data_IF_124028914751
#
_entry.id   IF_124028914751
#
_cell.length_a   1.000
_cell.length_b   1.000
_cell.length_c   1.000
_cell.angle_alpha   90.00
_cell.angle_beta   90.00
_cell.angle_gamma   90.00
#
_symmetry.space_group_name_H-M   'P 1'
#
loop_
_entity.id
_entity.type
_entity.pdbx_description
1 polymer ?
#
# COMPACT_ATOMS: atom_id res chain seq x y z
N UNK A 1 6.09 -1.09 5.85
CA UNK A 1 5.30 -1.98 4.70
C UNK A 1 5.30 -3.48 5.25
N UNK A 2 5.85 -3.81 5.26
CA UNK A 2 5.65 -5.44 5.68
C UNK A 2 5.05 -5.78 7.24
N UNK A 3 5.95 -4.99 7.76
CA UNK A 3 5.34 -5.57 9.45
C UNK A 3 3.56 -5.00 9.61
N UNK A 4 3.60 -3.88 8.70
CA UNK A 4 1.96 -3.24 9.24
C UNK A 4 1.07 -4.51 8.05
N UNK A 5 1.23 -4.98 7.19
CA UNK A 5 0.40 -5.68 6.27
C UNK A 5 0.54 -6.98 7.00
N UNK A 6 1.69 -7.63 7.58
CA UNK A 6 1.35 -8.72 8.44
C UNK A 6 0.29 -8.41 9.70
N UNK A 7 0.31 -7.37 10.51
CA UNK A 7 -0.87 -7.09 11.41
C UNK A 7 -2.04 -6.95 11.16
N UNK A 8 -1.99 -6.41 10.31
CA UNK A 8 -3.49 -5.62 9.69
C UNK A 8 -3.81 -6.38 8.69
N UNK A 9 -3.72 -7.40 8.07
CA UNK A 9 -4.12 -8.16 7.06
C UNK A 9 -4.09 -9.38 7.27
N UNK A 10 -2.51 -10.22 7.47
CA UNK A 10 -1.90 -11.74 7.12
C UNK A 10 -2.87 -12.54 8.29
N UNK A 11 -2.37 -11.61 9.29
CA UNK A 11 -3.13 -12.32 11.16
C UNK A 11 -4.07 -11.96 11.64
N UNK A 12 -5.07 -11.31 10.69
CA UNK A 12 -6.54 -10.84 11.29
C UNK A 12 -7.60 -11.95 10.45
N UNK A 13 -6.81 -12.09 9.34
CA UNK A 13 -7.88 -12.77 8.61
C UNK A 13 -7.44 -14.55 8.04
N UNK A 14 -7.88 -15.10 8.87
CA UNK A 14 -8.31 -16.80 8.49
C UNK A 14 -8.26 -17.07 6.72
N UNK A 15 -7.42 -16.48 5.92
CA UNK A 15 -7.62 -17.17 4.59
C UNK A 15 -8.02 -18.62 4.45
N UNK A 16 -8.75 -19.05 3.83
CA UNK A 16 -9.22 -20.44 3.70
C UNK A 16 -8.53 -21.28 2.22
N UNK A 17 -8.04 -20.25 1.09
CA UNK A 17 -7.81 -20.34 -0.19
C UNK A 17 -6.14 -19.87 -0.18
N UNK A 18 -5.48 -19.88 -0.78
CA UNK A 18 -4.34 -18.70 -1.85
C UNK A 18 -5.20 -18.16 -2.92
N UNK A 19 -6.12 -18.09 -3.11
CA UNK A 19 -7.05 -17.42 -3.72
C UNK A 19 -7.73 -16.13 -3.20
N UNK A 20 -8.37 -16.48 -1.96
CA UNK A 20 -8.37 -15.39 -0.88
C UNK A 20 -7.57 -14.66 -0.44
N UNK A 21 -6.62 -15.71 -0.06
CA UNK A 21 -5.53 -14.51 0.48
C UNK A 21 -4.43 -13.86 -0.82
N UNK A 22 -4.56 -14.05 -1.64
CA UNK A 22 -3.78 -12.97 -2.66
C UNK A 22 -5.60 -12.27 -2.62
N UNK A 23 -6.51 -12.38 -3.04
CA UNK A 23 -7.70 -11.25 -2.93
C UNK A 23 -7.60 -10.12 -1.96
N UNK A 24 -6.94 -10.59 -0.57
CA UNK A 24 -7.28 -9.80 0.38
C UNK A 24 -5.76 -9.22 0.58
N UNK A 25 -4.60 -9.48 -0.25
CA UNK A 25 -3.44 -9.19 0.29
C UNK A 25 -3.29 -8.07 -0.82
N UNK A 26 -4.00 -7.84 -2.21
CA UNK A 26 -3.74 -7.22 -3.06
C UNK A 26 -4.90 -6.07 -2.81
N UNK A 27 -6.12 -6.14 -1.73
CA UNK A 27 -7.33 -4.50 -1.47
C UNK A 27 -6.09 -4.44 -0.49
N UNK A 28 -5.17 -4.66 0.65
CA UNK A 28 -4.47 -3.91 1.54
C UNK A 28 -3.22 -3.47 1.09
N UNK A 29 -2.63 -3.54 -0.16
CA UNK A 29 -1.90 -2.73 -0.72
C UNK A 29 -2.44 -1.87 -1.62
N UNK A 30 -3.68 -2.00 -2.21
CA UNK A 30 -4.09 -0.80 -2.74
C UNK A 30 -4.26 0.05 -1.95
N UNK A 31 -5.01 0.07 -0.59
CA UNK A 31 -5.40 0.75 0.63
C UNK A 31 -3.62 1.76 0.64
N UNK A 32 -2.85 0.89 0.87
CA UNK A 32 -1.63 1.12 1.69
C UNK A 32 -1.14 2.11 0.60
N UNK A 33 -1.01 1.87 -0.62
CA UNK A 33 -0.80 2.96 -1.94
C UNK A 33 -1.43 4.13 -2.36
N UNK A 34 -2.92 3.94 -2.49
CA UNK A 34 -3.34 4.87 -2.76
C UNK A 34 -4.89 6.04 -1.71
N UNK A 35 -4.58 4.92 -0.66
CA UNK A 35 -5.78 5.59 0.20
C UNK A 35 -4.92 6.30 1.85
N UNK A 36 -3.69 5.53 2.00
CA UNK A 36 -3.30 5.66 3.72
C UNK A 36 -2.47 6.53 3.15
N UNK A 37 -2.58 7.82 4.27
CA UNK A 37 -1.90 9.08 4.47
C UNK A 37 -0.44 8.86 5.14
N UNK A 38 0.52 8.58 4.89
CA UNK A 38 1.32 8.86 5.79
C UNK A 38 2.22 9.78 6.16
N UNK A 39 2.81 10.12 7.35
CA UNK A 39 3.28 10.70 8.20
C UNK A 39 4.92 11.13 7.57
N UNK A 40 5.49 10.54 7.04
CA UNK A 40 6.75 10.85 6.11
C UNK A 40 6.64 11.47 5.18
N UNK A 41 5.91 10.92 4.85
CA UNK A 41 5.19 11.58 3.47
C UNK A 41 4.50 13.35 3.29
N UNK A 42 4.49 13.65 4.65
CA UNK A 42 3.83 14.49 5.48
C UNK A 42 2.19 15.00 4.92
N UNK A 43 1.74 13.15 5.06
CA UNK A 43 0.45 12.93 4.85
C UNK A 43 -0.15 12.41 3.93
N UNK A 44 0.56 12.19 2.28
CA UNK A 44 0.38 12.01 1.33
C UNK A 44 1.00 10.52 1.45
N UNK A 45 0.07 9.35 0.10
CA UNK A 45 0.28 8.40 -0.59
C UNK A 45 1.45 8.08 -1.05
N UNK A 46 1.87 6.46 -0.84
CA UNK A 46 2.68 6.64 -1.34
C UNK A 46 2.88 6.78 -3.23
N UNK A 47 1.55 6.51 -3.73
CA UNK A 47 1.27 6.27 -5.06
C UNK A 47 1.48 8.17 -5.49
N UNK A 48 1.10 9.16 -4.57
CA UNK A 48 1.12 11.30 -4.66
C UNK A 48 2.56 10.93 -4.97
N UNK A 49 3.78 10.38 -4.07
CA UNK A 49 4.86 10.33 -3.85
C UNK A 49 5.46 9.97 -5.27
N UNK A 50 5.69 9.36 -5.43
CA UNK A 50 6.11 8.55 -6.79
C UNK A 50 5.87 9.28 -8.00
N UNK A 51 4.59 9.45 -8.39
CA UNK A 51 3.76 10.45 -10.24
C UNK A 51 4.85 11.57 -9.22
N UNK A 52 4.73 12.47 -8.44
CA UNK A 52 5.36 13.69 -8.54
C UNK A 52 6.95 13.80 -8.87
N UNK A 53 7.66 12.34 -8.03
CA UNK A 53 8.85 12.39 -8.45
C UNK A 53 8.98 11.87 -10.02
N UNK A 54 7.87 10.99 -10.15
CA UNK A 54 8.59 10.92 -11.93
C UNK A 54 8.08 12.77 -12.88
N UNK A 55 7.07 13.18 -12.53
CA UNK A 55 6.93 14.22 -13.20
C UNK A 55 8.43 14.99 -12.91
N UNK A 56 9.08 15.57 -11.70
CA UNK A 56 10.30 15.99 -11.64
C UNK A 56 11.82 15.40 -12.69
N UNK A 57 11.20 14.02 -12.71
CA UNK A 57 12.34 13.67 -13.33
C UNK A 57 12.20 13.72 -14.72
N UNK A 58 11.09 13.49 -15.23
CA UNK A 58 10.45 13.89 -16.81
C UNK A 58 10.68 15.59 -17.26
N UNK A 59 10.73 16.54 -16.41
CA UNK A 59 11.23 17.70 -16.41
C UNK A 59 12.24 18.31 -16.39
N UNK A 60 13.64 17.78 -16.32
CA UNK A 60 14.94 17.69 -15.77
C UNK A 60 15.60 17.29 -16.80
#
# INVERSE_FOLDING_TARGET
LWRSMKYECIYLHAYETGSEARSGIGRWIDYYNFDRPHSTHGGRTPVEVHEEAGDIRLAA
#
